data_IF_675064964654
#
_entry.id   IF_675064964654
#
_cell.length_a   1.000
_cell.length_b   1.000
_cell.length_c   1.000
_cell.angle_alpha   90.00
_cell.angle_beta   90.00
_cell.angle_gamma   90.00
#
_symmetry.space_group_name_H-M   'P 1'
#
loop_
_entity.id
_entity.type
_entity.pdbx_description
1 polymer ?
#
# COMPACT_ATOMS: atom_id res chain seq x y z
N UNK A 1 -22.82 -35.00 10.48
CA UNK A 1 -23.40 -33.48 11.16
C UNK A 1 -22.03 -32.71 10.62
N UNK A 2 -21.97 -33.06 9.05
CA UNK A 2 -20.40 -32.22 8.39
C UNK A 2 -20.70 -31.11 8.74
N UNK A 3 -19.87 -30.09 9.36
CA UNK A 3 -19.81 -29.00 9.42
C UNK A 3 -19.02 -28.50 8.01
N UNK A 4 -19.69 -27.87 7.19
CA UNK A 4 -18.86 -27.18 6.12
C UNK A 4 -18.69 -26.44 6.71
N UNK A 5 -17.35 -26.30 6.70
CA UNK A 5 -16.39 -24.46 7.26
C UNK A 5 -16.53 -24.00 6.01
N UNK A 6 -17.71 -22.72 5.96
CA UNK A 6 -17.91 -21.84 4.85
C UNK A 6 -16.58 -20.82 4.70
N UNK A 7 -15.84 -20.67 4.26
CA UNK A 7 -14.92 -20.23 3.91
C UNK A 7 -15.46 -18.43 3.23
N UNK A 8 -15.67 -17.12 4.26
CA UNK A 8 -16.23 -15.87 4.02
C UNK A 8 -15.09 -14.75 3.29
N UNK A 9 -15.82 -14.01 2.75
CA UNK A 9 -15.10 -13.13 2.10
C UNK A 9 -14.42 -12.15 3.29
N UNK A 10 -13.33 -11.90 2.94
CA UNK A 10 -12.55 -10.74 3.83
C UNK A 10 -13.28 -9.54 3.26
N UNK A 11 -13.47 -8.68 4.56
CA UNK A 11 -14.20 -7.58 4.83
C UNK A 11 -13.15 -6.48 5.22
N UNK A 12 -12.41 -5.23 5.23
CA UNK A 12 -12.21 -4.26 5.49
C UNK A 12 -13.13 -2.94 6.39
N UNK A 13 -12.52 -2.53 6.91
CA UNK A 13 -13.17 -0.89 6.97
C UNK A 13 -13.07 -0.17 6.16
N UNK A 14 -13.87 0.78 5.80
CA UNK A 14 -13.85 1.91 4.75
C UNK A 14 -12.33 2.39 4.37
N UNK A 15 -11.59 2.90 5.71
CA UNK A 15 -10.37 3.42 5.94
C UNK A 15 -9.46 2.68 5.43
N UNK A 16 -9.41 1.11 5.53
CA UNK A 16 -8.63 0.08 5.17
C UNK A 16 -8.59 -0.48 3.49
N UNK A 17 -9.84 -0.07 3.19
CA UNK A 17 -9.67 -0.65 1.73
C UNK A 17 -8.93 0.07 0.85
N UNK A 18 -8.61 -0.67 -0.36
CA UNK A 18 -6.96 -0.02 -1.51
C UNK A 18 -8.22 0.99 -1.75
N UNK A 19 -7.54 2.26 -1.67
CA UNK A 19 -7.53 3.31 -2.46
C UNK A 19 -6.48 4.19 -3.50
N UNK A 20 -5.73 3.12 -4.04
CA UNK A 20 -4.73 3.55 -5.00
C UNK A 20 -3.42 4.11 -4.14
N UNK A 21 -2.87 4.57 -2.77
CA UNK A 21 -2.10 4.88 -2.54
C UNK A 21 -1.51 3.97 -1.20
N UNK A 22 -2.33 3.00 -0.73
CA UNK A 22 -1.81 2.63 0.81
C UNK A 22 -2.04 0.90 0.14
N UNK A 23 -1.36 0.74 -1.21
CA UNK A 23 -1.43 -0.94 -1.27
C UNK A 23 -0.17 -1.69 -0.30
N UNK A 24 0.75 -0.87 0.61
CA UNK A 24 1.94 -1.76 1.59
C UNK A 24 0.83 -2.23 2.40
N UNK A 25 -0.08 -0.92 2.89
CA UNK A 25 -0.72 -1.91 4.19
C UNK A 25 -1.98 -2.35 3.94
N UNK A 26 -2.54 -2.49 2.76
CA UNK A 26 -3.78 -2.96 2.18
C UNK A 26 -3.44 -4.64 1.84
N UNK A 27 -1.84 -4.79 1.06
CA UNK A 27 -1.13 -6.14 0.62
C UNK A 27 -0.97 -6.89 2.31
N UNK A 28 -0.59 -6.32 3.12
CA UNK A 28 -0.14 -6.53 4.32
C UNK A 28 -1.46 -7.11 5.07
N UNK A 29 -2.79 -6.63 5.27
CA UNK A 29 -3.80 -7.08 5.73
C UNK A 29 -4.72 -8.13 4.81
N UNK A 30 -4.57 -7.96 3.55
CA UNK A 30 -5.07 -9.09 2.54
C UNK A 30 -4.24 -9.92 2.83
N UNK A 31 -3.06 -10.44 2.96
CA UNK A 31 -1.88 -11.50 2.96
C UNK A 31 -2.43 -12.13 4.01
N UNK A 32 -2.33 -11.30 5.27
CA UNK A 32 -2.96 -11.94 6.78
C UNK A 32 -3.98 -12.56 6.79
N UNK A 33 -5.03 -12.00 6.37
CA UNK A 33 -6.13 -12.08 6.32
C UNK A 33 -6.66 -13.50 5.57
N UNK A 34 -6.09 -13.02 4.56
CA UNK A 34 -6.44 -14.15 3.06
C UNK A 34 -5.44 -16.15 3.84
N UNK A 35 -4.44 -15.65 4.47
CA UNK A 35 -3.64 -16.97 4.96
C UNK A 35 -4.14 -17.76 5.86
N UNK A 36 -5.30 -17.06 6.70
CA UNK A 36 -5.84 -17.90 7.79
C UNK A 36 -6.86 -18.36 7.32
N UNK A 37 -7.71 -17.77 5.76
CA UNK A 37 -8.61 -18.64 5.06
C UNK A 37 -8.38 -19.26 4.03
N UNK A 38 -7.10 -19.62 3.81
CA UNK A 38 -6.01 -20.73 2.55
C UNK A 38 -6.49 -19.38 1.02
N UNK A 39 -7.10 -18.65 1.09
CA UNK A 39 -6.93 -17.39 -0.29
C UNK A 39 -5.69 -17.32 -0.94
N UNK A 40 -4.70 -17.19 -0.01
CA UNK A 40 -3.35 -16.86 -0.72
C UNK A 40 -3.28 -17.98 -2.00
N UNK A 41 -3.57 -19.08 -1.57
CA UNK A 41 -3.20 -19.98 -2.64
C UNK A 41 -3.71 -19.73 -4.26
N UNK A 42 -4.82 -19.64 -3.98
CA UNK A 42 -6.25 -18.68 -5.05
C UNK A 42 -5.18 -17.49 -5.77
N UNK A 43 -5.26 -16.52 -5.33
CA UNK A 43 -4.88 -15.76 -5.90
C UNK A 43 -3.10 -15.84 -5.90
N UNK A 44 -2.28 -16.55 -5.82
CA UNK A 44 -0.97 -16.67 -6.27
C UNK A 44 -0.95 -17.83 -7.53
N UNK A 45 -2.69 -18.41 -8.00
CA UNK A 45 -2.30 -18.89 -8.86
C UNK A 45 -2.00 -20.50 -8.81
N UNK A 46 -2.43 -20.99 -7.28
CA UNK A 46 -1.00 -22.14 -6.86
C UNK A 46 -1.91 -23.60 -7.16
N UNK A 47 -3.16 -23.30 -6.65
CA UNK A 47 -4.45 -23.88 -6.65
C UNK A 47 -4.62 -24.89 -7.72
N UNK A 48 -4.34 -25.96 -8.49
CA UNK A 48 -5.00 -26.62 -9.61
C UNK A 48 -6.81 -26.91 -9.82
N UNK A 49 -6.81 -26.41 -10.79
CA UNK A 49 -8.04 -26.73 -11.58
C UNK A 49 -8.47 -28.22 -11.53
N UNK A 50 -9.46 -28.06 -10.57
CA UNK A 50 -9.91 -29.83 -10.63
C UNK A 50 -11.01 -29.94 -11.73
N UNK A 51 -10.47 -31.61 -12.42
CA UNK A 51 -11.16 -31.90 -13.37
C UNK A 51 -12.59 -32.72 -12.63
N UNK A 52 -13.32 -32.49 -13.75
CA UNK A 52 -14.65 -33.45 -13.93
C UNK A 52 -14.58 -34.30 -13.02
N UNK A 53 -15.52 -34.71 -12.12
CA UNK A 53 -15.32 -35.88 -11.65
C UNK A 53 -16.40 -36.58 -11.16
N UNK A 54 -16.87 -37.20 -11.54
CA UNK A 54 -18.54 -38.23 -11.37
C UNK A 54 -18.69 -38.79 -9.81
N UNK A 55 -17.96 -38.58 -9.37
CA UNK A 55 -18.07 -39.54 -7.98
C UNK A 55 -17.56 -38.30 -6.59
N UNK A 56 -18.94 -38.29 -5.29
CA UNK A 56 -18.46 -37.39 -4.02
C UNK A 56 -16.66 -37.52 -3.78
N UNK A 57 -16.86 -36.53 -3.81
CA UNK A 57 -14.72 -36.68 -3.18
C UNK A 57 -15.45 -36.04 -1.69
N UNK A 58 -14.28 -36.19 -1.11
CA UNK A 58 -14.04 -36.38 0.60
C UNK A 58 -13.46 -34.91 0.00
N UNK A 59 -14.50 -34.32 1.64
CA UNK A 59 -14.07 -32.46 2.11
C UNK A 59 -12.36 -32.34 1.79
N UNK A 60 -11.26 -31.55 1.67
CA UNK A 60 -10.42 -31.08 1.43
C UNK A 60 -10.36 -29.98 2.54
N UNK A 61 -9.12 -30.05 2.94
CA UNK A 61 -7.97 -28.51 3.86
C UNK A 61 -8.58 -27.43 3.12
N UNK A 62 -8.86 -26.36 4.06
CA UNK A 62 -9.41 -25.00 3.22
C UNK A 62 -7.89 -24.15 2.99
N UNK A 63 -6.59 -25.17 2.91
CA UNK A 63 -5.43 -24.84 2.30
C UNK A 63 -4.94 -25.73 1.54
N UNK A 64 -6.01 -26.58 0.89
CA UNK A 64 -5.43 -27.54 -0.15
C UNK A 64 -5.23 -26.82 -1.40
N UNK A 65 -4.27 -27.20 -1.98
CA UNK A 65 -3.81 -27.11 -3.47
C UNK A 65 -4.29 -27.82 -4.68
N UNK A 66 -5.46 -29.19 -3.82
CA UNK A 66 -5.72 -29.54 -4.63
C UNK A 66 -6.93 -29.95 -4.00
N UNK A 67 -8.55 -28.70 -4.03
CA UNK A 67 -9.45 -29.04 -3.56
C UNK A 67 -10.48 -29.90 -4.66
N UNK A 68 -11.72 -30.61 -4.00
CA UNK A 68 -12.88 -31.01 -5.26
C UNK A 68 -13.23 -29.78 -6.34
N UNK A 69 -13.92 -30.05 -6.97
CA UNK A 69 -14.72 -28.66 -8.11
C UNK A 69 -15.82 -28.11 -7.52
N UNK A 70 -16.47 -28.57 -5.97
CA UNK A 70 -17.37 -27.78 -6.10
C UNK A 70 -16.50 -26.71 -4.85
N UNK A 71 -15.72 -27.42 -3.83
CA UNK A 71 -14.91 -26.38 -2.80
C UNK A 71 -13.80 -25.21 -3.68
N UNK A 72 -13.51 -25.91 -4.92
CA UNK A 72 -12.67 -24.85 -5.77
C UNK A 72 -13.41 -24.33 -6.36
N UNK A 73 -14.82 -24.18 -6.41
CA UNK A 73 -15.53 -22.76 -7.01
C UNK A 73 -16.18 -22.26 -6.40
N UNK A 74 -16.10 -22.36 -4.78
CA UNK A 74 -16.77 -21.32 -3.71
C UNK A 74 -15.44 -21.26 -3.27
N UNK A 75 -14.33 -21.07 -3.29
CA UNK A 75 -12.75 -20.77 -2.44
C UNK A 75 -12.53 -19.87 -3.73
N UNK A 76 -12.44 -20.00 -4.51
CA UNK A 76 -12.48 -19.09 -6.01
C UNK A 76 -13.06 -17.73 -5.98
N UNK A 77 -14.36 -18.15 -5.89
CA UNK A 77 -15.48 -17.37 -5.57
C UNK A 77 -14.85 -16.22 -4.54
N UNK A 78 -14.75 -16.57 -3.22
CA UNK A 78 -14.50 -15.89 -1.79
C UNK A 78 -13.52 -15.03 -2.25
N UNK A 79 -12.23 -15.86 -2.88
CA UNK A 79 -11.14 -15.57 -2.91
C UNK A 79 -11.06 -13.79 -4.05
N UNK A 80 -11.80 -13.88 -5.31
CA UNK A 80 -12.40 -12.79 -5.52
C UNK A 80 -12.87 -12.00 -5.46
N UNK A 81 -13.86 -12.44 -4.49
CA UNK A 81 -15.41 -11.64 -3.98
C UNK A 81 -14.28 -10.55 -2.66
N UNK A 82 -13.27 -10.85 -2.04
CA UNK A 82 -11.97 -10.57 -1.12
C UNK A 82 -11.16 -9.04 -1.87
N UNK A 83 -11.50 -9.48 -2.89
CA UNK A 83 -9.89 -8.39 -4.05
C UNK A 83 -11.41 -7.39 -3.80
N UNK A 84 -12.46 -7.73 -4.60
CA UNK A 84 -13.55 -6.73 -5.17
C UNK A 84 -14.07 -6.07 -3.86
N UNK A 85 -14.62 -6.25 -2.74
CA UNK A 85 -15.26 -5.48 -1.96
C UNK A 85 -13.91 -4.72 -1.34
N UNK A 86 -13.00 -4.88 -1.11
CA UNK A 86 -11.69 -4.33 -0.46
C UNK A 86 -10.93 -3.55 -1.36
N UNK A 87 -11.31 -3.11 -2.65
CA UNK A 87 -10.61 -2.17 -3.42
C UNK A 87 -12.02 -0.98 -3.74
N UNK A 88 -11.78 -0.01 -3.78
CA UNK A 88 -12.63 1.26 -4.00
C UNK A 88 -13.09 1.58 -5.20
N UNK A 89 -12.27 1.71 -6.28
CA UNK A 89 -12.25 1.41 -7.67
C UNK A 89 -11.78 0.67 -8.31
N UNK A 90 -12.53 -0.59 -8.31
CA UNK A 90 -12.27 -1.87 -9.34
C UNK A 90 -12.01 -1.80 -10.66
N UNK A 91 -13.01 -0.91 -11.25
CA UNK A 91 -13.26 -0.63 -12.82
C UNK A 91 -11.70 0.66 -13.22
N UNK A 92 -11.68 1.72 -12.21
CA UNK A 92 -10.94 2.57 -12.66
C UNK A 92 -9.09 2.18 -12.64
N UNK A 93 -8.83 0.54 -12.19
CA UNK A 93 -7.79 0.13 -11.63
C UNK A 93 -7.65 -1.32 -12.88
N UNK A 94 -8.84 -1.49 -13.60
CA UNK A 94 -8.66 -2.43 -14.90
C UNK A 94 -9.03 -4.20 -14.12
N UNK A 95 -9.80 -3.95 -13.08
CA UNK A 95 -10.18 -5.48 -12.65
C UNK A 95 -11.58 -5.81 -13.39
N UNK A 96 -11.32 -6.54 -13.23
CA UNK A 96 -12.33 -7.62 -14.58
C UNK A 96 -12.96 -8.82 -13.62
N UNK A 97 -14.50 -8.48 -13.23
CA UNK A 97 -14.82 -9.02 -11.80
C UNK A 97 -15.63 -10.62 -12.77
N UNK A 98 -15.46 -10.75 -14.00
CA UNK A 98 -15.13 -12.56 -14.63
C UNK A 98 -14.26 -13.21 -14.67
N UNK A 99 -13.02 -12.18 -14.51
CA UNK A 99 -12.07 -13.08 -14.44
C UNK A 99 -11.82 -14.22 -13.30
N UNK A 100 -10.52 -14.76 -13.22
CA UNK A 100 -10.21 -15.31 -11.89
C UNK A 100 -9.19 -14.90 -11.01
N UNK A 101 -9.07 -14.69 -9.61
CA UNK A 101 -9.01 -13.75 -8.28
C UNK A 101 -7.49 -14.03 -8.76
N UNK A 102 -6.63 -14.46 -8.97
CA UNK A 102 -5.39 -14.46 -9.06
C UNK A 102 -4.89 -13.37 -10.23
N UNK A 103 -5.96 -13.02 -11.46
CA UNK A 103 -5.80 -12.06 -12.33
C UNK A 103 -5.80 -10.44 -11.56
N UNK A 104 -6.83 -11.02 -10.74
CA UNK A 104 -7.14 -9.56 -10.12
C UNK A 104 -6.07 -9.22 -9.05
N UNK A 105 -5.57 -10.19 -8.48
CA UNK A 105 -4.42 -9.92 -7.77
C UNK A 105 -2.97 -9.44 -7.90
N UNK A 106 -3.12 -10.42 -9.52
CA UNK A 106 -1.48 -9.77 -10.38
C UNK A 106 -1.71 -8.28 -10.42
N UNK A 107 -2.83 -8.14 -11.45
CA UNK A 107 -3.12 -6.39 -12.13
C UNK A 107 -2.63 -5.61 -10.56
N UNK A 108 -3.08 -5.93 -9.63
CA UNK A 108 -2.61 -4.94 -7.92
C UNK A 108 -1.54 -5.23 -7.57
N UNK A 109 -0.64 -6.33 -7.81
CA UNK A 109 1.06 -6.72 -7.52
C UNK A 109 1.64 -5.85 -8.51
N UNK A 110 1.18 -5.67 -9.40
CA UNK A 110 1.82 -5.23 -10.87
C UNK A 110 1.95 -3.63 -10.56
N UNK A 111 0.92 -3.43 -10.69
CA UNK A 111 0.53 -1.89 -10.49
C UNK A 111 0.54 -0.89 -9.52
N UNK A 112 0.65 -1.98 -8.22
CA UNK A 112 1.03 -1.21 -7.05
C UNK A 112 1.48 -2.20 -6.45
N UNK A 113 2.27 -3.21 -6.16
CA UNK A 113 3.15 -3.89 -5.63
C UNK A 113 4.37 -3.91 -6.24
N UNK A 114 4.89 -3.47 -7.24
CA UNK A 114 5.96 -3.61 -7.63
C UNK A 114 6.61 -2.10 -8.23
N UNK A 115 6.88 -1.36 -6.65
CA UNK A 115 7.46 -0.27 -6.96
C UNK A 115 7.27 1.05 -8.01
N UNK A 116 5.86 0.82 -8.30
CA UNK A 116 5.01 1.44 -9.45
C UNK A 116 5.47 2.89 -9.87
N UNK A 117 6.05 3.12 -11.00
CA UNK A 117 6.52 4.49 -11.25
C UNK A 117 5.25 5.18 -10.71
N UNK A 118 3.72 5.08 -11.06
CA UNK A 118 2.89 6.06 -10.18
C UNK A 118 2.59 6.51 -8.51
N UNK A 119 3.12 5.03 -7.96
CA UNK A 119 3.07 5.14 -6.54
C UNK A 119 4.35 5.53 -5.96
N UNK A 120 5.84 5.48 -7.09
CA UNK A 120 6.68 6.37 -6.27
C UNK A 120 6.22 8.07 -7.10
N UNK A 121 6.06 8.32 -7.86
CA UNK A 121 5.57 9.58 -8.71
C UNK A 121 4.83 10.34 -7.88
N UNK A 122 3.77 9.49 -7.25
CA UNK A 122 2.53 10.30 -6.47
C UNK A 122 3.45 10.53 -5.33
N UNK A 123 4.07 9.46 -4.24
CA UNK A 123 4.69 9.87 -3.20
C UNK A 123 5.74 10.72 -3.07
N UNK A 124 6.34 11.13 -4.43
CA UNK A 124 7.05 12.49 -4.63
C UNK A 124 6.65 13.27 -4.89
N UNK A 125 5.56 13.43 -5.47
CA UNK A 125 4.79 14.93 -5.75
C UNK A 125 3.39 15.22 -4.38
N UNK A 126 3.58 14.24 -3.35
CA UNK A 126 3.20 14.48 -2.05
C UNK A 126 4.10 15.17 -1.21
N UNK A 127 5.31 14.68 -1.45
CA UNK A 127 6.67 15.16 -0.37
C UNK A 127 6.64 16.53 -0.97
N UNK A 128 6.98 16.76 -2.39
CA UNK A 128 7.15 18.18 -2.85
C UNK A 128 6.22 19.15 -2.92
N UNK A 129 4.91 18.84 -2.27
CA UNK A 129 3.55 19.66 -2.15
C UNK A 129 3.37 20.30 -1.32
N UNK A 130 3.85 19.40 -0.09
CA UNK A 130 3.72 19.92 1.19
C UNK A 130 4.87 21.12 1.53
N UNK A 131 3.95 22.08 1.89
CA UNK A 131 4.64 23.28 2.70
C UNK A 131 4.41 23.86 4.32
N UNK A 132 5.41 24.65 4.58
CA UNK A 132 5.42 25.17 5.67
C UNK A 132 4.86 26.09 5.82
N UNK A 133 3.95 26.36 7.03
CA UNK A 133 2.43 27.16 7.16
C UNK A 133 2.94 27.96 8.30
N UNK A 134 3.24 28.96 8.14
CA UNK A 134 3.67 30.28 9.61
C UNK A 134 2.91 30.14 10.27
N UNK A 135 3.51 30.21 11.98
CA UNK A 135 2.94 29.82 12.58
C UNK A 135 2.72 28.45 13.14
N UNK A 136 3.09 27.30 12.04
CA UNK A 136 3.46 25.79 12.17
C UNK A 136 4.44 25.43 13.14
N UNK A 137 3.81 24.73 14.19
CA UNK A 137 4.94 23.50 14.97
C UNK A 137 5.98 23.15 13.88
N UNK A 138 7.32 23.84 14.24
CA UNK A 138 8.57 23.29 13.01
C UNK A 138 9.27 21.68 13.52
N UNK A 139 9.20 21.35 14.91
CA UNK A 139 9.77 20.09 15.35
C UNK A 139 9.25 19.79 16.39
N UNK A 140 9.08 18.47 17.02
CA UNK A 140 8.86 17.28 18.16
C UNK A 140 7.08 17.02 17.37
N UNK A 141 6.61 16.18 18.61
CA UNK A 141 5.33 15.76 18.32
C UNK A 141 4.09 16.25 17.39
N UNK A 142 4.17 15.95 15.98
CA UNK A 142 3.28 16.40 14.81
C UNK A 142 3.63 17.81 14.15
N UNK A 143 5.41 18.20 14.40
CA UNK A 143 5.85 18.79 13.89
C UNK A 143 6.08 19.17 12.58
N UNK A 144 5.98 20.22 11.50
CA UNK A 144 6.17 20.03 10.37
C UNK A 144 7.55 19.11 9.50
N UNK A 145 8.82 18.88 10.57
CA UNK A 145 9.60 18.08 10.31
C UNK A 145 10.10 16.74 10.07
N UNK A 146 8.97 16.57 11.07
CA UNK A 146 8.92 14.96 11.12
C UNK A 146 7.98 14.53 10.22
N UNK A 147 6.74 15.18 9.98
CA UNK A 147 6.04 15.21 8.47
C UNK A 147 6.90 15.01 7.06
N UNK A 148 7.50 15.93 6.91
CA UNK A 148 8.25 15.53 5.90
C UNK A 148 9.38 14.35 5.60
N UNK A 149 9.93 13.95 7.01
CA UNK A 149 10.80 13.06 7.20
C UNK A 149 9.66 11.67 6.82
N UNK A 150 8.69 11.50 7.63
CA UNK A 150 7.75 10.49 7.30
C UNK A 150 7.32 10.15 5.66
N UNK A 151 7.30 11.68 5.18
CA UNK A 151 6.97 11.77 3.38
C UNK A 151 8.00 10.82 2.90
N UNK A 152 9.23 11.41 3.03
CA UNK A 152 10.33 10.50 2.31
C UNK A 152 10.54 9.32 2.60
N UNK A 153 10.34 8.64 4.12
CA UNK A 153 10.03 7.39 4.15
C UNK A 153 9.13 7.20 3.64
N UNK A 154 7.94 7.01 3.05
CA UNK A 154 6.78 6.33 2.94
C UNK A 154 7.30 6.50 1.11
N UNK A 155 8.00 8.00 0.70
CA UNK A 155 8.93 7.85 -0.84
C UNK A 155 9.59 6.75 -1.11
N UNK A 156 10.82 6.61 -0.13
CA UNK A 156 11.04 5.30 -0.30
C UNK A 156 11.15 4.30 -0.14
N UNK A 157 10.26 3.84 0.82
CA UNK A 157 9.42 2.72 1.20
C UNK A 157 8.94 2.20 -0.60
N UNK A 158 8.26 3.16 -1.05
CA UNK A 158 7.69 3.26 -2.45
C UNK A 158 9.24 3.11 -3.79
N UNK A 159 10.19 3.15 -3.21
CA UNK A 159 11.38 3.04 -4.66
C UNK A 159 11.88 4.27 -4.93
N UNK A 160 11.37 5.47 -4.79
CA UNK A 160 11.97 6.65 -4.90
C UNK A 160 13.32 7.35 -4.75
N UNK A 161 13.71 6.21 -3.89
CA UNK A 161 15.51 7.11 -3.57
C UNK A 161 15.92 7.85 -3.17
N UNK A 162 15.21 8.88 -2.77
CA UNK A 162 15.33 10.33 -2.49
C UNK A 162 16.54 10.44 -1.35
N UNK A 163 17.56 10.86 -1.98
CA UNK A 163 18.71 10.94 -1.00
C UNK A 163 18.65 12.23 0.11
N UNK A 164 19.59 12.72 1.01
CA UNK A 164 19.59 13.46 1.51
C UNK A 164 19.97 14.80 1.24
N UNK A 165 20.35 14.87 0.19
CA UNK A 165 20.88 16.04 -0.88
C UNK A 165 19.39 16.60 -1.76
N UNK A 166 18.67 15.25 -2.19
CA UNK A 166 17.43 15.54 -2.86
C UNK A 166 15.84 16.22 -1.78
N UNK A 167 16.07 15.10 -0.24
CA UNK A 167 15.46 15.44 0.92
C UNK A 167 15.74 17.47 0.89
N UNK A 168 16.69 17.25 1.17
CA UNK A 168 17.68 18.91 1.51
C UNK A 168 16.90 19.73 1.05
N UNK A 169 16.93 19.67 -0.73
CA UNK A 169 16.21 20.86 -1.49
C UNK A 169 14.48 20.56 -1.36
N UNK A 170 14.13 19.82 -1.11
CA UNK A 170 12.98 19.54 -1.05
C UNK A 170 12.21 20.43 -0.03
N UNK A 171 12.82 20.31 0.96
CA UNK A 171 12.89 20.51 2.38
C UNK A 171 12.81 22.42 2.89
N UNK A 172 13.65 22.90 1.88
CA UNK A 172 14.05 24.17 2.06
C UNK A 172 13.44 25.22 1.17
N UNK A 173 12.90 24.61 -0.13
CA UNK A 173 11.85 24.95 -1.17
C UNK A 173 10.57 24.72 -0.43
N UNK A 174 10.63 24.24 0.79
CA UNK A 174 8.72 24.33 1.16
C UNK A 174 8.31 25.28 2.84
N UNK A 175 9.19 25.93 2.96
CA UNK A 175 9.09 27.45 3.41
C UNK A 175 8.93 28.24 2.85
N UNK A 176 7.94 29.21 3.48
CA UNK A 176 7.21 29.96 2.88
C UNK A 176 8.86 31.16 3.04
N UNK A 177 8.30 32.13 2.28
CA UNK A 177 9.61 33.53 1.55
C UNK A 177 10.01 34.42 3.35
N UNK A 178 9.05 34.80 4.11
CA UNK A 178 9.21 34.63 5.64
C UNK A 178 10.67 34.10 5.86
N UNK A 179 10.88 33.11 5.43
CA UNK A 179 11.94 32.18 5.92
C UNK A 179 13.32 32.60 5.02
N UNK A 180 13.18 33.29 4.28
CA UNK A 180 14.29 33.22 3.11
C UNK A 180 15.31 34.16 3.60
N UNK A 181 15.67 34.57 5.04
CA UNK A 181 16.98 35.13 5.45
C UNK A 181 18.22 33.53 6.01
N UNK A 182 16.78 33.32 6.23
CA UNK A 182 17.70 31.90 6.87
C UNK A 182 17.60 31.02 5.91
N UNK A 183 16.58 30.38 5.83
CA UNK A 183 16.61 29.43 4.16
C UNK A 183 18.11 29.46 3.32
N UNK A 184 17.88 30.72 3.09
CA UNK A 184 19.40 30.98 1.77
C UNK A 184 20.56 30.59 2.53
N UNK A 185 20.70 30.80 3.69
CA UNK A 185 21.96 30.58 4.36
C UNK A 185 22.09 28.87 4.28
N UNK A 186 21.03 28.34 4.56
CA UNK A 186 21.33 26.66 4.15
C UNK A 186 21.84 25.89 3.26
N UNK A 187 21.43 27.16 1.99
CA UNK A 187 21.50 26.23 0.51
C UNK A 187 23.20 25.64 0.61
N UNK A 188 23.97 26.60 1.01
CA UNK A 188 25.37 26.35 1.34
C UNK A 188 25.96 24.89 2.18
N UNK A 189 24.87 24.34 3.12
CA UNK A 189 25.57 23.25 4.41
C UNK A 189 24.66 21.96 3.51
N UNK A 190 25.87 21.12 4.22
CA UNK A 190 25.40 19.76 3.09
C UNK A 190 25.24 18.85 4.42
N UNK A 191 25.09 18.94 5.65
CA UNK A 191 24.94 18.37 6.87
C UNK A 191 23.02 18.55 7.09
N UNK A 192 22.67 17.49 6.48
CA UNK A 192 21.11 17.28 6.82
C UNK A 192 20.66 18.04 8.06
N UNK A 193 21.48 17.00 9.48
CA UNK A 193 21.31 17.11 10.85
C UNK A 193 21.59 18.97 10.97
N UNK A 194 22.75 19.61 10.78
CA UNK A 194 22.96 20.79 11.11
C UNK A 194 21.65 21.65 10.15
N UNK A 195 21.39 21.54 9.11
CA UNK A 195 20.65 22.27 8.20
C UNK A 195 19.27 22.40 9.53
N UNK A 196 18.54 21.05 9.75
CA UNK A 196 17.31 20.15 10.39
C UNK A 196 17.65 21.22 12.03
N UNK A 197 18.77 21.31 12.71
CA UNK A 197 19.11 21.91 14.09
C UNK A 197 18.47 23.80 13.66
N UNK A 198 19.12 24.09 12.55
CA UNK A 198 19.10 25.24 12.27
C UNK A 198 17.71 25.90 12.12
N UNK A 199 16.79 25.18 11.28
CA UNK A 199 15.44 25.26 11.02
C UNK A 199 14.27 25.23 12.75
N UNK A 200 14.61 24.28 13.40
CA UNK A 200 14.14 23.80 14.49
C UNK A 200 14.50 25.72 15.66
N UNK A 201 16.10 25.81 15.73
CA UNK A 201 16.50 26.97 16.29
C UNK A 201 15.69 28.59 15.88
N UNK A 202 15.30 28.59 14.51
CA UNK A 202 14.90 29.86 14.07
C UNK A 202 12.65 29.90 14.32
N UNK A 203 12.26 28.66 14.31
CA UNK A 203 11.18 28.51 14.83
C UNK A 203 10.39 28.27 16.14
N UNK A 204 11.96 27.76 16.76
CA UNK A 204 10.94 28.04 18.52
C UNK A 204 12.06 29.25 19.46
#
# INVERSE_FOLDING_TARGET
MTSSHQVLPIKLDDDEKFNGENWATFEMVMMTEGNTRGLVNYWENKVAIPGATLVPLPATPINSLTPNLLEYAQRESVALASIIRNVKDIFGIGIDPHKPSHMAWEILKSDYGTYSDLIRNCREKTLKAVKYQDGEKVSGDGGYIERMRKLRKEANDAGAGIDDKSFKTTLLDSFPETWDPVVSTLYAEKNLTVIIARLISHGE
#
